data_IF_217185135684
#
_entry.id   IF_217185135684
#
_cell.length_a   1.000
_cell.length_b   1.000
_cell.length_c   1.000
_cell.angle_alpha   90.00
_cell.angle_beta   90.00
_cell.angle_gamma   90.00
#
_symmetry.space_group_name_H-M   'P 1'
#
loop_
_entity.id
_entity.type
_entity.pdbx_description
1 polymer ?
#
# COMPACT_ATOMS: atom_id res chain seq x y z
N UNK A 1 24.49 10.97 30.10
CA UNK A 1 23.15 10.21 29.67
C UNK A 1 23.06 10.70 28.21
N UNK A 2 23.01 10.04 27.04
CA UNK A 2 23.12 10.46 25.90
C UNK A 2 21.49 10.16 25.40
N UNK A 3 20.29 11.35 25.24
CA UNK A 3 19.32 11.04 24.47
C UNK A 3 19.03 10.06 23.13
N UNK A 4 18.55 8.82 23.01
CA UNK A 4 18.50 8.21 22.38
C UNK A 4 18.22 8.51 21.12
N UNK A 5 18.47 9.23 19.73
CA UNK A 5 17.35 9.70 19.00
C UNK A 5 16.80 8.66 18.32
N UNK A 6 15.64 8.38 18.63
CA UNK A 6 14.66 7.86 17.80
C UNK A 6 14.86 8.20 16.57
N UNK A 7 15.61 7.66 15.55
CA UNK A 7 15.89 7.91 14.52
C UNK A 7 14.53 7.07 13.54
N UNK A 8 13.43 8.22 13.59
CA UNK A 8 12.20 7.98 12.17
C UNK A 8 13.37 7.60 11.05
N UNK A 9 13.64 6.39 10.93
CA UNK A 9 14.66 5.98 9.41
C UNK A 9 13.71 6.46 8.19
N UNK A 10 14.50 7.39 7.49
CA UNK A 10 13.09 7.83 6.59
C UNK A 10 12.84 7.10 5.64
N UNK A 11 11.92 7.11 5.53
CA UNK A 11 11.25 5.88 4.95
C UNK A 11 11.28 6.12 3.31
N UNK A 12 12.61 5.07 2.84
CA UNK A 12 12.42 5.82 1.32
C UNK A 12 11.40 4.78 0.56
N UNK A 13 10.55 5.65 0.31
CA UNK A 13 9.67 5.29 -1.07
C UNK A 13 10.27 5.28 -1.75
N UNK A 14 11.12 5.83 -2.53
CA UNK A 14 11.77 5.70 -3.63
C UNK A 14 12.05 4.47 -4.49
N UNK A 15 12.77 3.60 -3.29
CA UNK A 15 13.59 2.15 -3.61
C UNK A 15 11.80 1.54 -3.59
N UNK A 16 11.25 1.36 -2.67
CA UNK A 16 10.30 0.92 -2.58
C UNK A 16 8.84 0.54 -3.76
N UNK A 17 9.32 2.29 -4.03
CA UNK A 17 8.32 2.21 -6.18
C UNK A 17 9.06 1.59 -6.96
N UNK A 18 10.85 1.81 -6.66
CA UNK A 18 11.39 1.12 -7.73
C UNK A 18 11.39 0.04 -7.25
N UNK A 19 11.09 -0.84 -6.52
CA UNK A 19 10.69 -2.60 -5.96
C UNK A 19 9.31 -2.92 -7.09
N UNK A 20 8.38 -2.28 -6.82
CA UNK A 20 7.33 -2.64 -7.73
C UNK A 20 7.20 -2.63 -8.90
N UNK A 21 8.24 -1.85 -9.93
CA UNK A 21 8.30 -2.02 -11.51
C UNK A 21 9.64 -2.97 -11.52
N UNK A 22 10.43 -3.65 -10.68
CA UNK A 22 11.51 -4.34 -10.86
C UNK A 22 10.42 -6.24 -10.84
N UNK A 23 9.37 -5.56 -9.57
CA UNK A 23 8.39 -7.08 -10.11
C UNK A 23 7.57 -7.51 -11.26
N UNK A 24 7.10 -6.41 -11.24
CA UNK A 24 6.26 -6.10 -12.92
C UNK A 24 7.15 -6.27 -13.79
N UNK A 25 8.44 -6.04 -13.96
CA UNK A 25 9.48 -6.30 -15.38
C UNK A 25 10.13 -8.15 -15.28
N UNK A 26 9.81 -8.35 -14.09
CA UNK A 26 10.10 -9.95 -13.50
C UNK A 26 9.21 -10.86 -13.81
N UNK A 27 8.20 -10.39 -14.27
CA UNK A 27 6.52 -11.10 -14.61
C UNK A 27 5.83 -11.50 -13.41
N UNK A 28 6.26 -10.94 -12.39
CA UNK A 28 5.57 -11.23 -10.67
C UNK A 28 4.32 -10.42 -10.13
N UNK A 29 3.75 -9.83 -10.96
CA UNK A 29 2.12 -9.07 -11.32
C UNK A 29 1.73 -8.89 -9.50
N UNK A 30 1.53 -10.43 -9.23
CA UNK A 30 1.28 -11.03 -8.13
C UNK A 30 1.52 -10.23 -6.75
N UNK A 31 3.02 -10.36 -6.91
CA UNK A 31 4.03 -9.76 -6.02
C UNK A 31 3.63 -7.82 -5.89
N UNK A 32 3.86 -7.96 -6.97
CA UNK A 32 3.67 -6.15 -7.24
C UNK A 32 2.75 -5.68 -6.48
N UNK A 33 1.48 -6.23 -6.63
CA UNK A 33 0.27 -5.85 -6.11
C UNK A 33 -0.01 -6.16 -4.84
N UNK A 34 0.94 -6.95 -4.26
CA UNK A 34 0.47 -7.22 -2.54
C UNK A 34 1.67 -6.16 -1.98
N UNK A 35 2.74 -6.05 -3.12
CA UNK A 35 4.37 -4.91 -2.10
C UNK A 35 3.24 -3.56 -2.08
N UNK A 36 2.40 -3.26 -2.90
CA UNK A 36 1.50 -1.91 -3.04
C UNK A 36 0.70 -2.10 -1.73
N UNK A 37 0.27 -3.17 -1.54
CA UNK A 37 -0.56 -2.99 -0.30
C UNK A 37 0.84 -3.23 1.29
N UNK A 38 1.55 -3.64 0.84
CA UNK A 38 2.68 -3.62 2.05
C UNK A 38 3.26 -1.75 2.44
N UNK A 39 3.27 -1.14 1.24
CA UNK A 39 3.55 0.81 0.96
C UNK A 39 2.35 1.10 1.91
N UNK A 40 1.22 0.46 1.27
CA UNK A 40 0.22 1.61 1.76
C UNK A 40 0.17 1.39 3.58
N UNK A 41 0.43 0.08 4.06
CA UNK A 41 0.56 -0.45 5.55
C UNK A 41 1.74 0.54 5.93
N UNK A 42 2.48 0.36 5.13
CA UNK A 42 4.28 0.93 5.96
C UNK A 42 3.64 2.57 6.34
N UNK A 43 2.69 3.04 5.39
CA UNK A 43 2.78 4.67 5.38
C UNK A 43 1.71 4.90 6.06
N UNK A 44 0.59 4.43 6.36
CA UNK A 44 -0.34 4.05 7.64
C UNK A 44 0.27 3.87 8.99
N UNK A 45 1.23 3.23 9.01
CA UNK A 45 2.39 3.05 9.97
C UNK A 45 3.12 4.45 10.61
N UNK A 46 3.39 4.78 9.71
CA UNK A 46 4.53 6.01 9.96
C UNK A 46 3.50 7.14 10.28
N UNK A 47 2.46 7.60 9.90
CA UNK A 47 2.02 8.59 9.55
C UNK A 47 0.81 8.46 11.03
N UNK A 48 -0.02 7.66 11.46
CA UNK A 48 -0.97 7.24 12.45
C UNK A 48 -0.53 6.48 13.60
N UNK A 49 0.98 6.34 13.44
CA UNK A 49 1.32 5.03 14.68
C UNK A 49 0.77 4.20 14.90
N UNK A 50 -0.47 3.46 13.77
CA UNK A 50 -0.89 2.19 13.88
C UNK A 50 -0.11 0.75 13.01
N UNK A 51 0.04 0.18 13.89
CA UNK A 51 0.84 -1.38 13.49
C UNK A 51 -0.55 -2.22 12.85
N UNK A 52 -0.28 -2.72 12.05
CA UNK A 52 -1.34 -3.55 11.46
C UNK A 52 -0.96 -4.85 12.16
N UNK A 53 -1.74 -5.90 12.66
CA UNK A 53 -1.79 -7.35 13.56
C UNK A 53 -1.66 -8.17 11.92
N UNK A 54 -0.96 -9.41 12.54
CA UNK A 54 -0.64 -10.52 12.17
C UNK A 54 -1.98 -10.90 11.31
N UNK A 55 -2.45 -11.08 12.38
CA UNK A 55 -4.30 -11.79 12.55
C UNK A 55 -4.88 -10.89 11.66
N UNK A 56 -5.16 -9.73 11.59
CA UNK A 56 -5.29 -8.86 11.09
C UNK A 56 -5.61 -8.87 9.28
N UNK A 57 -7.24 -8.85 8.52
CA UNK A 57 -7.04 -9.07 7.25
C UNK A 57 -6.65 -7.95 6.59
N UNK A 58 -6.55 -7.65 5.19
CA UNK A 58 -6.02 -6.65 4.06
C UNK A 58 -7.40 -5.69 4.47
N UNK A 59 -8.63 -6.10 5.02
CA UNK A 59 -9.99 -5.50 4.68
C UNK A 59 -9.98 -4.46 6.40
N UNK A 60 -9.59 -5.41 7.32
CA UNK A 60 -9.90 -4.89 8.72
C UNK A 60 -9.18 -4.09 8.73
N UNK A 61 -7.69 -4.13 8.78
CA UNK A 61 -7.02 -3.01 8.63
C UNK A 61 -7.08 -1.55 7.83
N UNK A 62 -7.70 -1.85 6.89
CA UNK A 62 -8.42 -0.88 6.09
C UNK A 62 -9.30 -0.12 6.83
N UNK A 63 -10.17 -0.74 7.17
CA UNK A 63 -11.90 -0.12 8.24
C UNK A 63 -11.05 0.52 9.47
N UNK A 64 -9.94 0.04 10.05
CA UNK A 64 -9.57 0.64 11.19
C UNK A 64 -9.08 2.25 10.54
N UNK A 65 -8.29 2.23 9.22
CA UNK A 65 -7.78 3.57 8.57
C UNK A 65 -9.09 4.35 8.40
N UNK A 66 -10.09 3.77 7.59
CA UNK A 66 -11.00 4.64 7.38
C UNK A 66 -11.83 5.25 8.72
N UNK A 67 -12.39 4.32 9.60
CA UNK A 67 -13.09 4.24 10.69
C UNK A 67 -12.78 5.82 12.13
N UNK A 68 -10.93 5.22 11.92
CA UNK A 68 -10.41 6.06 13.03
C UNK A 68 -9.68 6.91 12.93
N UNK A 69 -9.17 7.12 11.89
CA UNK A 69 -7.95 8.08 10.85
C UNK A 69 -8.86 8.95 9.89
N UNK A 70 -9.95 8.61 9.65
CA UNK A 70 -10.52 9.10 8.69
C UNK A 70 -9.96 9.39 7.30
N UNK A 71 -9.11 8.02 6.81
CA UNK A 71 -9.66 7.92 5.13
C UNK A 71 -10.69 8.08 4.71
N UNK A 72 -10.41 8.67 2.87
CA UNK A 72 -11.60 8.75 2.25
C UNK A 72 -12.33 6.79 2.11
N UNK A 73 -12.96 6.70 2.87
CA UNK A 73 -13.32 5.70 2.19
C UNK A 73 -13.74 4.89 0.68
N UNK A 74 -13.66 6.22 -0.22
CA UNK A 74 -14.06 6.12 -1.72
C UNK A 74 -12.58 5.77 -2.64
N UNK A 75 -11.85 6.15 -1.72
CA UNK A 75 -10.13 5.29 -2.40
C UNK A 75 -9.80 4.28 -2.19
N UNK A 76 -9.51 4.29 -0.23
CA UNK A 76 -9.43 3.01 -0.05
C UNK A 76 -10.26 1.93 0.12
N UNK A 77 -11.27 1.82 -0.18
CA UNK A 77 -11.76 0.19 -0.35
C UNK A 77 -11.54 -0.58 -1.70
N UNK A 78 -11.66 0.51 -2.88
CA UNK A 78 -11.63 0.06 -4.04
C UNK A 78 -10.21 -0.30 -4.44
N UNK A 79 -9.01 0.27 -3.74
CA UNK A 79 -7.90 -0.10 -3.68
C UNK A 79 -7.67 -1.72 -2.96
N UNK A 80 -8.01 -1.55 -1.74
CA UNK A 80 -7.81 -2.98 -0.69
C UNK A 80 -9.20 -4.31 -1.33
N UNK A 81 -10.19 -4.16 -2.14
CA UNK A 81 -11.30 -4.88 -2.90
C UNK A 81 -10.09 -5.49 -4.28
N UNK A 82 -9.07 -4.33 -4.75
CA UNK A 82 -8.28 -4.96 -6.19
C UNK A 82 -7.46 -5.91 -5.51
N UNK A 83 -6.62 -5.60 -4.60
CA UNK A 83 -5.64 -5.96 -3.40
C UNK A 83 -6.26 -7.87 -3.38
N UNK A 84 -7.35 -7.58 -2.81
CA UNK A 84 -7.67 -9.12 -2.09
C UNK A 84 -7.83 -9.61 -3.36
N UNK A 85 -9.04 -9.02 -4.02
CA UNK A 85 -9.03 -10.24 -5.17
C UNK A 85 -8.30 -10.59 -6.08
N UNK A 86 -6.93 -9.89 -5.93
CA UNK A 86 -5.65 -10.54 -6.40
C UNK A 86 -4.83 -11.54 -5.82
N UNK A 87 -5.10 -11.00 -4.31
CA UNK A 87 -4.66 -12.14 -3.57
C UNK A 87 -4.84 -13.55 -3.11
N UNK A 88 -6.37 -13.47 -3.09
CA UNK A 88 -6.98 -14.35 -2.75
C UNK A 88 -8.28 -14.83 -4.05
N UNK A 89 -8.13 -14.37 -5.11
CA UNK A 89 -9.33 -14.64 -6.69
C UNK A 89 -8.29 -16.04 -7.32
N UNK A 90 -7.40 -16.56 -6.62
CA UNK A 90 -6.75 -17.99 -7.14
C UNK A 90 -6.30 -17.96 -8.91
N UNK A 91 -6.54 -16.38 -9.25
CA UNK A 91 -6.30 -16.84 -10.84
C UNK A 91 -5.10 -15.68 -11.37
N UNK A 92 -4.37 -16.00 -12.01
CA UNK A 92 -2.74 -15.24 -12.23
C UNK A 92 -3.29 -13.88 -12.52
N UNK A 93 -3.05 -12.26 -11.84
CA UNK A 93 -3.19 -11.30 -11.99
C UNK A 93 -2.90 -11.25 -13.61
N UNK A 94 -3.58 -10.20 -14.34
CA UNK A 94 -2.96 -10.23 -15.80
C UNK A 94 -2.25 -8.30 -15.97
N UNK A 95 -1.70 -7.76 -16.89
CA UNK A 95 -1.41 -6.39 -16.83
C UNK A 95 -2.54 -5.60 -16.81
N UNK A 96 -3.59 -5.92 -17.10
CA UNK A 96 -5.06 -5.10 -17.19
C UNK A 96 -4.73 -4.56 -15.82
N UNK A 97 -5.18 -5.84 -14.93
CA UNK A 97 -5.64 -5.92 -13.30
C UNK A 97 -4.42 -5.32 -12.56
N UNK A 98 -3.29 -5.30 -12.73
CA UNK A 98 -1.88 -4.40 -12.45
C UNK A 98 -2.46 -3.13 -12.91
N UNK A 99 -2.57 -2.39 -14.01
CA UNK A 99 -3.03 -1.10 -14.48
C UNK A 99 -3.81 -0.59 -13.43
N UNK A 100 -5.24 -1.21 -13.45
CA UNK A 100 -6.31 -0.82 -12.68
C UNK A 100 -5.82 -0.53 -10.89
N UNK A 101 -5.23 -1.86 -10.58
CA UNK A 101 -4.84 -1.48 -9.29
C UNK A 101 -3.74 -0.38 -8.59
N UNK A 102 -2.89 -0.38 -9.43
CA UNK A 102 -1.60 0.94 -9.40
C UNK A 102 -2.48 1.99 -9.98
N UNK A 103 -3.54 2.29 -10.39
CA UNK A 103 -4.61 3.77 -10.78
C UNK A 103 -5.42 4.02 -9.24
N UNK A 104 -5.58 3.00 -8.25
CA UNK A 104 -6.40 2.91 -7.30
C UNK A 104 -5.54 3.34 -6.41
N UNK A 105 -4.32 2.27 -6.16
CA UNK A 105 -3.10 2.53 -5.10
C UNK A 105 -2.47 3.96 -5.44
N UNK A 106 -2.29 4.44 -6.15
CA UNK A 106 -2.33 5.60 -7.19
C UNK A 106 -3.15 7.07 -6.37
N UNK A 107 -4.18 6.91 -6.01
CA UNK A 107 -5.50 7.80 -5.05
C UNK A 107 -5.14 7.47 -3.76
N UNK A 108 -4.86 6.43 -3.33
CA UNK A 108 -4.62 6.29 -2.00
C UNK A 108 -3.57 6.66 -1.42
N UNK A 109 -2.33 6.63 -2.47
CA UNK A 109 -0.98 7.48 -2.31
C UNK A 109 -1.04 8.69 -2.33
N UNK A 110 -1.68 9.34 -3.17
CA UNK A 110 -1.54 10.74 -3.06
C UNK A 110 -2.73 11.72 -1.14
N UNK A 111 -3.88 10.37 -1.25
CA UNK A 111 -4.21 11.29 0.03
C UNK A 111 -3.49 10.82 1.19
N UNK A 112 -2.86 9.70 1.05
CA UNK A 112 -1.66 9.89 2.29
C UNK A 112 -0.42 10.36 2.56
N UNK A 113 -0.01 11.01 0.84
CA UNK A 113 1.43 11.19 1.32
C UNK A 113 1.61 12.51 0.62
N UNK A 114 -0.10 13.25 0.20
CA UNK A 114 -0.34 14.55 -0.37
C UNK A 114 0.34 15.04 -1.78
N UNK A 115 1.23 13.79 -2.31
CA UNK A 115 1.49 13.96 -3.86
C UNK A 115 1.20 13.15 -4.65
N UNK A 116 0.98 13.56 -5.88
CA UNK A 116 0.72 12.16 -7.10
C UNK A 116 1.77 10.97 -6.72
N UNK A 117 1.41 9.80 -7.01
CA UNK A 117 2.26 8.74 -7.13
C UNK A 117 3.57 9.16 -8.37
N UNK A 118 5.05 8.88 -8.51
CA UNK A 118 5.63 8.96 -9.62
C UNK A 118 5.20 8.34 -10.57
N UNK A 119 5.66 8.59 -11.91
CA UNK A 119 5.57 7.37 -12.96
C UNK A 119 6.02 6.15 -12.85
N UNK A 120 5.26 4.98 -12.75
CA UNK A 120 5.44 3.50 -12.62
C UNK A 120 5.67 2.75 -13.61
#
# INVERSE_FOLDING_TARGET
MAKKKTGTGSMDLGSRLKNIQMLVGSKRIREAIAYQYMIFVLICSAKYKVQKHPSQSIRDYAMIMVKDHGLNSTTVYPFVQEVESVIYGGKPPTEDVYRRTLTVFGNVFEELVGKALPPM
#
